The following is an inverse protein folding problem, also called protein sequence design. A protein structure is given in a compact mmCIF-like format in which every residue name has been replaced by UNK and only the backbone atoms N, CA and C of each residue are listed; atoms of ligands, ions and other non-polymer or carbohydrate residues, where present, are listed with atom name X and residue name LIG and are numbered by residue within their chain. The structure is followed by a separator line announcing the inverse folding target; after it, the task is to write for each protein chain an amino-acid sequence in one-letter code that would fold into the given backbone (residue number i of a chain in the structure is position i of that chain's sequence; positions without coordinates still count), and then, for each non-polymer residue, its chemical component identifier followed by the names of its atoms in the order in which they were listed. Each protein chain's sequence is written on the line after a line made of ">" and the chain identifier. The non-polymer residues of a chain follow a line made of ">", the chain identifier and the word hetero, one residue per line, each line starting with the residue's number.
data_IF_398565370208
#
_entry.id   IF_398565370208
#
_cell.length_a   1.000
_cell.length_b   1.000
_cell.length_c   1.000
_cell.angle_alpha   90.00
_cell.angle_beta   90.00
_cell.angle_gamma   90.00
#
_symmetry.space_group_name_H-M   'P 1'
#
loop_
_entity.id
_entity.type
_entity.pdbx_description
1 polymer ?
#
# COMPACT_ATOMS: atom_id res chain seq x y z
N UNK A 1 -17.41 -16.56 -28.32
CA UNK A 1 -17.16 -16.12 -27.37
C UNK A 1 -18.65 -16.70 -26.42
N UNK A 2 -18.48 -18.01 -25.57
CA UNK A 2 -19.32 -18.16 -24.65
C UNK A 2 -19.50 -17.24 -23.11
N UNK A 3 -20.22 -16.73 -22.88
CA UNK A 3 -20.22 -16.06 -21.64
C UNK A 3 -19.59 -16.91 -20.54
N UNK A 4 -18.94 -16.11 -19.31
CA UNK A 4 -18.50 -16.75 -18.31
C UNK A 4 -19.34 -17.41 -17.88
N UNK A 5 -19.60 -18.80 -17.03
CA UNK A 5 -20.54 -19.43 -16.14
C UNK A 5 -20.71 -18.74 -15.16
N UNK A 6 -22.35 -18.74 -14.36
CA UNK A 6 -23.16 -18.43 -13.35
C UNK A 6 -23.21 -19.11 -12.79
N UNK A 7 -23.51 -20.43 -12.91
CA UNK A 7 -23.89 -21.56 -11.80
C UNK A 7 -22.77 -21.87 -10.85
N UNK A 8 -23.21 -22.51 -9.73
CA UNK A 8 -22.31 -22.96 -9.23
C UNK A 8 -21.05 -24.11 -9.62
N UNK A 9 -22.02 -25.34 -9.97
CA UNK A 9 -21.24 -26.20 -10.77
C UNK A 9 -19.86 -25.64 -11.69
N UNK A 10 -20.61 -23.92 -12.82
CA UNK A 10 -19.57 -23.80 -13.57
C UNK A 10 -18.51 -22.64 -13.07
N UNK A 11 -18.88 -22.53 -12.12
CA UNK A 11 -17.82 -21.83 -11.35
C UNK A 11 -16.87 -22.48 -10.51
N UNK A 12 -17.31 -23.62 -10.32
CA UNK A 12 -15.99 -24.18 -9.95
C UNK A 12 -15.08 -25.16 -10.87
N UNK A 13 -15.78 -25.61 -12.33
CA UNK A 13 -15.03 -25.72 -12.92
C UNK A 13 -14.15 -24.65 -13.68
N UNK A 14 -14.25 -23.67 -13.94
CA UNK A 14 -13.81 -22.13 -14.40
C UNK A 14 -12.60 -22.44 -13.45
N UNK A 15 -13.31 -21.92 -11.75
CA UNK A 15 -11.81 -21.78 -11.30
C UNK A 15 -10.91 -22.79 -11.51
N UNK A 16 -11.51 -24.40 -11.87
CA UNK A 16 -10.23 -25.31 -11.63
C UNK A 16 -9.38 -24.79 -12.77
N UNK A 17 -9.78 -24.84 -13.59
CA UNK A 17 -9.33 -24.38 -15.42
C UNK A 17 -8.25 -23.19 -15.21
N UNK A 18 -8.79 -22.28 -14.05
CA UNK A 18 -7.84 -20.95 -13.74
C UNK A 18 -7.07 -21.46 -12.90
N UNK A 19 -7.22 -22.22 -11.39
CA UNK A 19 -5.85 -22.64 -11.03
C UNK A 19 -4.52 -23.13 -11.80
N UNK A 20 -5.15 -24.23 -12.39
CA UNK A 20 -4.36 -25.00 -13.23
C UNK A 20 -3.95 -24.49 -14.63
N UNK A 21 -3.85 -23.66 -14.73
CA UNK A 21 -3.77 -22.42 -15.77
C UNK A 21 -3.77 -22.98 -16.96
N UNK A 22 -5.02 -23.46 -17.11
CA UNK A 22 -5.20 -24.57 -18.66
C UNK A 22 -6.16 -23.29 -19.66
N UNK A 23 -6.67 -22.57 -19.05
CA UNK A 23 -7.08 -20.96 -19.46
C UNK A 23 -6.14 -20.65 -20.63
N UNK A 24 -7.02 -20.21 -22.06
CA UNK A 24 -6.33 -19.80 -22.78
C UNK A 24 -6.07 -17.74 -22.18
N UNK A 25 -5.45 -17.15 -22.30
CA UNK A 25 -4.82 -15.59 -21.59
C UNK A 25 -6.05 -14.85 -22.02
N UNK A 26 -6.69 -14.84 -23.08
CA UNK A 26 -7.92 -14.24 -23.23
C UNK A 26 -9.14 -14.40 -21.89
N UNK A 27 -9.37 -15.62 -21.50
CA UNK A 27 -10.35 -16.22 -21.17
C UNK A 27 -9.90 -15.45 -19.39
N UNK A 28 -8.12 -15.95 -19.52
CA UNK A 28 -7.69 -15.73 -17.99
C UNK A 28 -8.26 -14.52 -17.51
N UNK A 29 -7.55 -13.44 -18.26
CA UNK A 29 -7.74 -11.91 -18.23
C UNK A 29 -9.80 -11.55 -17.88
N UNK A 30 -10.74 -12.38 -18.02
CA UNK A 30 -11.95 -12.42 -17.97
C UNK A 30 -11.96 -12.54 -16.81
N UNK A 31 -11.40 -13.69 -16.26
CA UNK A 31 -11.87 -14.52 -14.97
C UNK A 31 -11.01 -13.19 -13.52
N UNK A 32 -9.89 -12.94 -14.23
CA UNK A 32 -9.13 -11.86 -13.44
C UNK A 32 -9.88 -10.70 -12.73
N UNK A 33 -10.19 -10.00 -13.98
CA UNK A 33 -11.09 -9.04 -14.05
C UNK A 33 -12.66 -9.06 -13.47
N UNK A 34 -13.19 -10.48 -13.08
CA UNK A 34 -14.29 -10.82 -12.24
C UNK A 34 -13.93 -11.07 -10.73
N UNK A 35 -12.71 -11.56 -10.88
CA UNK A 35 -12.23 -11.52 -9.53
C UNK A 35 -12.44 -10.40 -8.05
N UNK A 36 -12.61 -9.55 -8.77
CA UNK A 36 -12.62 -8.49 -7.97
C UNK A 36 -14.19 -8.30 -7.45
N UNK A 37 -15.43 -8.71 -8.03
CA UNK A 37 -16.20 -8.07 -7.65
C UNK A 37 -17.42 -9.91 -7.18
N UNK A 38 -16.51 -10.90 -7.69
CA UNK A 38 -17.50 -12.13 -7.56
C UNK A 38 -16.58 -13.21 -6.21
N UNK A 39 -17.44 -12.88 -5.32
CA UNK A 39 -17.48 -13.25 -3.90
C UNK A 39 -17.22 -15.17 -4.24
N UNK A 40 -18.19 -15.60 -5.26
CA UNK A 40 -18.46 -17.16 -4.86
C UNK A 40 -17.38 -18.12 -6.01
N UNK A 41 -17.14 -16.63 -7.15
CA UNK A 41 -15.76 -17.40 -7.90
C UNK A 41 -14.24 -17.62 -7.02
N UNK A 42 -14.61 -16.09 -6.55
CA UNK A 42 -13.10 -16.21 -5.23
C UNK A 42 -13.26 -17.41 -4.44
N UNK A 43 -14.23 -17.45 -3.80
CA UNK A 43 -14.25 -18.81 -2.82
C UNK A 43 -14.04 -20.43 -3.63
N UNK A 44 -14.40 -20.29 -5.29
CA UNK A 44 -14.35 -21.35 -5.44
C UNK A 44 -13.04 -21.74 -5.92
N UNK A 45 -11.80 -20.00 -6.45
CA UNK A 45 -10.66 -20.51 -6.67
C UNK A 45 -9.75 -20.79 -5.32
N UNK A 46 -10.21 -20.48 -3.85
CA UNK A 46 -9.29 -20.48 -2.54
C UNK A 46 -9.74 -22.09 -2.02
N UNK A 47 -10.60 -22.35 -2.75
CA UNK A 47 -11.14 -23.98 -2.62
C UNK A 47 -10.16 -24.88 -3.53
N UNK A 48 -9.81 -24.20 -4.97
CA UNK A 48 -9.04 -25.15 -5.79
C UNK A 48 -7.70 -25.14 -5.59
N UNK A 49 -7.20 -23.70 -4.75
CA UNK A 49 -5.82 -23.35 -4.18
C UNK A 49 -5.59 -24.34 -2.70
N UNK A 50 -6.47 -24.27 -2.11
CA UNK A 50 -5.68 -24.76 -0.61
C UNK A 50 -6.37 -26.96 -0.88
N UNK A 51 -6.83 -27.18 -2.11
CA UNK A 51 -6.51 -28.32 -2.41
C UNK A 51 -5.32 -28.92 -3.48
N UNK A 52 -4.96 -27.98 -4.11
CA UNK A 52 -3.68 -28.18 -4.45
C UNK A 52 -1.92 -27.68 -4.15
N UNK A 53 -2.30 -26.31 -3.81
CA UNK A 53 -1.05 -26.38 -2.70
C UNK A 53 0.13 -27.60 -1.57
N UNK A 54 -1.24 -28.14 -1.33
CA UNK A 54 -0.21 -29.24 -0.33
C UNK A 54 0.63 -29.65 -1.25
N UNK A 55 0.37 -30.01 -2.81
CA UNK A 55 1.55 -31.00 -3.75
C UNK A 55 2.64 -30.42 -3.78
N UNK A 56 2.41 -29.45 -3.61
CA UNK A 56 3.83 -28.49 -4.01
C UNK A 56 5.09 -28.60 -2.92
N UNK A 57 4.72 -29.08 -1.85
CA UNK A 57 5.49 -29.42 -0.64
C UNK A 57 6.19 -30.75 -0.87
N UNK A 58 5.23 -31.73 -1.83
CA UNK A 58 5.87 -32.53 -2.83
C UNK A 58 7.24 -32.95 -3.40
N UNK A 59 7.18 -31.54 -3.78
CA UNK A 59 8.49 -31.67 -4.77
C UNK A 59 9.68 -31.31 -4.35
N UNK A 60 10.80 -31.41 -5.13
CA UNK A 60 11.79 -31.72 -4.48
C UNK A 60 12.34 -29.98 -4.48
N UNK A 61 13.25 -29.49 -3.58
CA UNK A 61 13.65 -28.24 -3.44
C UNK A 61 14.86 -28.16 -4.45
N UNK A 62 15.07 -27.26 -5.28
CA UNK A 62 15.51 -26.55 -6.33
C UNK A 62 16.44 -25.47 -5.94
N UNK A 63 17.42 -25.41 -5.89
CA UNK A 63 18.33 -24.21 -5.41
C UNK A 63 18.57 -22.70 -6.45
N UNK A 64 18.02 -21.94 -6.71
CA UNK A 64 18.09 -20.96 -7.66
C UNK A 64 19.13 -20.47 -8.00
N UNK A 65 19.81 -19.82 -8.95
CA UNK A 65 21.03 -19.10 -9.07
C UNK A 65 20.90 -17.86 -8.27
N UNK A 66 22.52 -18.12 -8.01
CA UNK A 66 22.75 -16.84 -6.85
C UNK A 66 22.33 -15.34 -6.98
N UNK A 67 22.29 -15.14 -8.70
CA UNK A 67 22.03 -13.66 -9.57
C UNK A 67 20.31 -13.51 -9.31
N UNK A 68 19.23 -14.73 -9.43
CA UNK A 68 17.77 -14.21 -9.15
C UNK A 68 17.36 -13.09 -8.52
N UNK A 69 17.32 -13.63 -6.90
CA UNK A 69 17.02 -12.92 -6.16
C UNK A 69 17.33 -11.41 -5.95
N UNK A 70 18.44 -11.14 -6.04
CA UNK A 70 19.15 -9.66 -6.35
C UNK A 70 18.51 -9.10 -7.75
N UNK A 71 18.01 -9.69 -8.66
CA UNK A 71 17.39 -8.85 -9.81
C UNK A 71 16.07 -9.17 -9.91
N UNK A 72 15.14 -10.08 -8.96
CA UNK A 72 13.75 -9.42 -8.61
C UNK A 72 13.53 -8.23 -7.70
N UNK A 73 14.68 -8.57 -6.50
CA UNK A 73 14.53 -7.30 -5.82
C UNK A 73 15.03 -5.59 -6.42
N UNK A 74 15.83 -5.79 -7.01
CA UNK A 74 16.14 -5.01 -8.33
C UNK A 74 14.61 -4.36 -8.96
N UNK A 75 14.03 -5.03 -9.91
CA UNK A 75 12.98 -4.75 -10.24
C UNK A 75 11.95 -4.38 -10.07
N UNK A 76 11.59 -4.98 -8.52
CA UNK A 76 10.13 -4.46 -8.07
C UNK A 76 10.75 -3.05 -7.01
N UNK A 77 11.58 -2.43 -7.02
CA UNK A 77 12.58 -1.51 -6.43
C UNK A 77 12.26 -0.36 -7.54
N UNK A 78 12.72 -0.96 -9.09
CA UNK A 78 12.74 -0.10 -10.17
C UNK A 78 10.61 0.42 -10.66
N UNK A 79 9.98 -1.02 -10.75
CA UNK A 79 8.37 -0.40 -11.11
C UNK A 79 8.12 -0.21 -9.66
N UNK A 80 8.68 0.04 -8.70
CA UNK A 80 8.10 1.47 -7.82
C UNK A 80 8.22 3.10 -8.14
N UNK A 81 9.18 3.06 -8.74
CA UNK A 81 9.48 4.07 -9.46
C UNK A 81 9.08 4.66 -11.25
N UNK A 82 7.25 4.30 -11.24
CA UNK A 82 6.55 5.23 -11.66
C UNK A 82 7.32 6.54 -11.84
N UNK A 83 7.80 7.31 -12.90
CA UNK A 83 7.75 8.51 -13.07
C UNK A 83 6.30 9.69 -13.19
N UNK A 84 6.26 9.69 -11.76
CA UNK A 84 5.36 11.03 -11.58
C UNK A 84 5.27 12.32 -12.09
N UNK A 85 5.16 12.27 -13.46
CA UNK A 85 5.35 13.90 -13.77
C UNK A 85 5.22 14.54 -12.99
N UNK A 86 6.52 15.18 -12.43
CA UNK A 86 6.43 17.02 -12.54
C UNK A 86 6.01 17.59 -10.63
N UNK A 87 6.31 18.71 -10.55
CA UNK A 87 7.13 18.71 -9.28
C UNK A 87 6.79 18.67 -7.98
N UNK A 88 6.09 18.00 -7.80
CA UNK A 88 5.59 17.50 -6.53
C UNK A 88 6.20 17.03 -5.49
N UNK A 89 7.90 16.32 -6.43
CA UNK A 89 8.82 15.74 -5.13
C UNK A 89 9.51 17.07 -4.90
N UNK A 90 9.48 18.37 -4.79
CA UNK A 90 10.24 19.13 -4.10
C UNK A 90 9.78 19.34 -2.73
N UNK A 91 8.11 19.41 -2.76
CA UNK A 91 7.47 19.93 -1.42
C UNK A 91 7.35 18.41 -0.49
N UNK A 92 7.79 17.43 -1.33
CA UNK A 92 7.58 15.97 -0.65
C UNK A 92 8.95 16.02 0.10
N UNK A 93 9.84 16.59 -0.47
CA UNK A 93 11.25 16.23 -0.23
C UNK A 93 12.18 17.46 1.26
N UNK A 94 11.08 18.71 1.10
CA UNK A 94 10.92 19.61 2.19
C UNK A 94 10.33 19.02 3.16
N UNK A 95 9.36 18.03 3.12
CA UNK A 95 8.18 17.41 3.98
C UNK A 95 9.26 16.45 4.77
N UNK A 96 9.66 15.77 3.85
CA UNK A 96 10.63 14.40 4.55
C UNK A 96 12.33 15.26 4.93
N UNK A 97 12.31 16.45 5.01
CA UNK A 97 13.37 16.86 5.34
C UNK A 97 13.54 16.78 7.23
N UNK A 98 14.00 15.71 7.80
CA UNK A 98 14.39 16.17 9.16
C UNK A 98 15.28 17.35 9.85
N UNK A 99 16.03 17.91 8.68
CA UNK A 99 16.57 19.46 9.23
C UNK A 99 15.84 20.13 8.48
N UNK A 100 14.93 20.43 8.41
CA UNK A 100 14.01 21.34 8.10
C UNK A 100 13.01 21.42 9.39
N UNK A 101 12.60 20.08 9.56
CA UNK A 101 11.32 20.18 11.28
C UNK A 101 12.70 20.39 12.00
N UNK A 102 13.94 20.28 12.16
CA UNK A 102 14.68 20.38 13.59
C UNK A 102 14.74 22.19 13.59
N UNK A 103 14.72 22.77 12.20
CA UNK A 103 14.47 24.32 12.15
C UNK A 103 13.28 24.77 13.00
N UNK A 104 12.35 24.63 12.56
CA UNK A 104 11.19 24.81 13.13
C UNK A 104 10.91 24.32 13.95
N UNK A 105 11.28 23.68 14.59
CA UNK A 105 11.16 22.92 16.13
C UNK A 105 11.73 24.19 16.88
N UNK A 106 13.12 24.38 16.52
CA UNK A 106 14.03 25.57 17.59
C UNK A 106 13.26 27.03 17.42
N UNK A 107 13.03 27.27 15.81
CA UNK A 107 12.45 28.68 16.05
C UNK A 107 10.70 28.40 16.39
N UNK A 108 10.21 27.76 16.92
CA UNK A 108 8.70 27.47 17.04
C UNK A 108 9.46 27.28 18.85
N UNK A 109 10.40 26.66 19.43
CA UNK A 109 10.57 26.62 21.32
C UNK A 109 11.34 28.26 21.02
N UNK A 110 12.05 29.33 20.54
CA UNK A 110 12.58 30.48 20.24
C UNK A 110 11.04 31.40 20.31
N UNK A 111 10.32 31.07 19.77
CA UNK A 111 8.93 32.32 19.85
C UNK A 111 7.99 31.72 21.19
N UNK A 112 7.96 30.65 21.04
CA UNK A 112 7.13 30.45 22.58
C UNK A 112 8.12 30.82 24.09
N UNK A 113 9.48 31.04 23.73
CA UNK A 113 10.30 31.23 25.18
C UNK A 113 10.49 32.82 25.24
N UNK A 114 9.96 33.36 23.44
CA UNK A 114 9.92 35.18 23.74
C UNK A 114 8.62 35.76 24.04
N UNK A 115 7.71 34.60 23.74
CA UNK A 115 6.25 34.96 24.08
C UNK A 115 6.28 34.94 25.63
N UNK A 116 6.57 34.17 26.19
CA UNK A 116 6.47 33.26 27.84
C UNK A 116 6.89 34.74 28.65
N UNK A 117 8.35 35.11 27.81
CA UNK A 117 8.98 36.58 28.30
C UNK A 117 8.15 37.52 28.52
N UNK A 118 7.59 37.84 27.73
CA UNK A 118 6.93 39.22 27.25
C UNK A 118 5.65 39.30 27.91
N UNK A 119 5.01 37.87 27.85
CA UNK A 119 4.01 37.61 29.18
C UNK A 119 4.75 37.92 30.51
N UNK A 120 5.35 37.52 30.95
CA UNK A 120 5.90 37.47 32.12
C UNK A 120 6.04 38.95 32.80
N UNK A 121 6.96 39.67 31.89
CA UNK A 121 6.82 41.18 31.74
C UNK A 121 5.85 41.37 31.50
N UNK A 122 4.48 41.62 31.62
CA UNK A 122 3.44 42.14 31.38
C UNK A 122 3.17 42.07 33.25
N UNK A 123 2.91 43.23 33.41
CA UNK A 123 2.13 43.62 34.69
C UNK A 123 0.73 42.91 34.88
N UNK A 124 0.66 42.62 35.23
CA UNK A 124 -0.77 42.04 35.79
C UNK A 124 -1.87 43.50 35.97
N UNK A 125 -2.72 43.81 35.45
CA UNK A 125 -3.59 44.75 35.51
C UNK A 125 -4.25 44.41 35.90
N UNK A 126 -4.65 44.66 37.47
CA UNK A 126 -5.72 43.82 38.42
C UNK A 126 -6.92 45.11 38.37
N UNK A 127 -7.66 44.04 37.80
CA UNK A 127 -8.99 45.02 37.73
C UNK A 127 -9.21 46.08 38.93
N UNK A 128 -9.21 47.36 38.27
CA UNK A 128 -9.75 48.19 39.40
C UNK A 128 -11.26 48.13 39.95
N UNK A 129 -11.27 47.56 41.56
CA UNK A 129 -12.91 46.80 41.85
C UNK A 129 -13.79 48.38 41.52
N UNK A 130 -15.02 47.62 41.00
CA UNK A 130 -16.09 48.57 40.91
C UNK A 130 -16.44 49.35 42.43
N UNK A 131 -16.45 50.41 41.95
CA UNK A 131 -16.90 51.55 43.46
C UNK A 131 -18.56 51.70 43.31
N UNK A 132 -19.24 51.58 44.15
CA UNK A 132 -20.86 51.58 44.03
C UNK A 132 -21.18 52.76 44.48
#
# INVERSE_FOLDING_TARGET
>A
MSALPTTPEGLDELAGEYVLGTLPSARRREVEARLERDAALRAAVDRWEARLLPLADLATPIDPSPGLWPRIAATLDAGQAVPAREPRRKRAALWDSLPFWRGAAVCGLAAALTLAVALSLRPVSTPAATQY
#
